data_IF_841290522570
#
_entry.id   IF_841290522570
#
_cell.length_a   1.000
_cell.length_b   1.000
_cell.length_c   1.000
_cell.angle_alpha   90.00
_cell.angle_beta   90.00
_cell.angle_gamma   90.00
#
_symmetry.space_group_name_H-M   'P 1'
#
loop_
_entity.id
_entity.type
_entity.pdbx_description
1 polymer ?
#
# COMPACT_ATOMS: atom_id res chain seq x y z
N UNK A 1 -24.26 23.99 -42.14
CA UNK A 1 -24.98 23.50 -40.61
C UNK A 1 -23.90 23.04 -39.91
N UNK A 2 -23.53 24.00 -39.17
CA UNK A 2 -22.35 24.05 -38.09
C UNK A 2 -23.03 23.14 -37.08
N UNK A 3 -22.49 21.81 -36.89
CA UNK A 3 -23.05 21.44 -35.46
C UNK A 3 -22.32 21.65 -34.37
N UNK A 4 -23.38 22.75 -33.40
CA UNK A 4 -22.34 22.94 -31.96
C UNK A 4 -22.64 21.78 -31.25
N UNK A 5 -20.97 21.55 -31.07
CA UNK A 5 -20.81 20.22 -30.13
C UNK A 5 -21.02 21.38 -28.64
N UNK A 6 -22.33 20.40 -27.48
CA UNK A 6 -22.70 21.08 -26.61
C UNK A 6 -21.14 21.01 -25.62
N UNK A 7 -21.64 22.21 -25.00
CA UNK A 7 -20.85 22.62 -24.31
C UNK A 7 -19.99 21.56 -22.72
N UNK A 8 -18.53 21.21 -22.86
CA UNK A 8 -18.12 20.31 -21.43
C UNK A 8 -18.68 20.62 -20.43
N UNK A 9 -19.99 20.11 -19.81
CA UNK A 9 -20.17 20.40 -18.20
C UNK A 9 -18.62 20.44 -17.29
N UNK A 10 -18.84 21.85 -16.29
CA UNK A 10 -17.54 21.76 -15.56
C UNK A 10 -17.92 20.26 -14.21
N UNK A 11 -17.15 19.58 -14.38
CA UNK A 11 -16.89 18.57 -13.25
C UNK A 11 -17.53 19.38 -11.91
N UNK A 12 -18.37 18.41 -10.99
CA UNK A 12 -19.03 19.02 -9.82
C UNK A 12 -17.92 19.43 -8.80
N UNK A 13 -16.61 20.20 -9.41
CA UNK A 13 -15.29 20.41 -8.15
C UNK A 13 -15.25 21.81 -9.41
N UNK A 14 -15.27 22.21 -9.97
CA UNK A 14 -15.29 23.90 -10.70
C UNK A 14 -13.78 23.21 -11.72
N UNK A 15 -13.26 22.38 -11.85
CA UNK A 15 -11.86 21.77 -12.65
C UNK A 15 -12.23 21.81 -13.85
N UNK A 16 -10.92 22.23 -14.49
CA UNK A 16 -11.54 22.00 -16.26
C UNK A 16 -11.34 20.67 -16.85
N UNK A 17 -12.77 20.05 -17.70
CA UNK A 17 -12.73 18.68 -17.78
C UNK A 17 -11.29 18.11 -18.44
N UNK A 18 -11.02 17.36 -17.74
CA UNK A 18 -9.30 16.45 -17.94
C UNK A 18 -8.58 16.50 -17.43
N UNK A 19 -8.61 17.42 -16.22
CA UNK A 19 -7.38 17.21 -14.91
C UNK A 19 -7.37 16.30 -13.99
N UNK A 20 -6.23 15.25 -14.32
CA UNK A 20 -6.42 14.13 -13.42
C UNK A 20 -5.65 14.67 -11.96
N UNK A 21 -4.99 15.63 -11.59
CA UNK A 21 -5.00 15.80 -10.56
C UNK A 21 -5.84 16.26 -9.79
N UNK A 22 -6.82 15.91 -9.56
CA UNK A 22 -8.16 16.61 -8.85
C UNK A 22 -7.53 16.77 -7.56
N UNK A 23 -9.07 17.69 -7.49
CA UNK A 23 -8.51 17.97 -5.56
C UNK A 23 -8.40 17.19 -4.68
N UNK A 24 -9.25 16.00 -4.64
CA UNK A 24 -9.43 14.69 -3.86
C UNK A 24 -7.99 14.12 -4.00
N UNK A 25 -7.78 13.86 -5.20
CA UNK A 25 -6.45 13.37 -5.24
C UNK A 25 -5.40 13.77 -4.41
N UNK A 26 -5.40 15.33 -4.66
CA UNK A 26 -4.23 15.83 -3.57
C UNK A 26 -4.19 15.99 -2.04
N UNK A 27 -5.59 16.64 -2.17
CA UNK A 27 -5.88 16.43 -0.71
C UNK A 27 -5.73 14.42 0.22
N UNK A 28 -6.07 13.38 -0.76
CA UNK A 28 -6.21 12.18 0.27
C UNK A 28 -4.77 11.57 0.17
N UNK A 29 -3.79 12.25 -0.82
CA UNK A 29 -2.52 12.05 -0.85
C UNK A 29 -1.36 12.73 -0.41
N UNK A 30 -1.89 13.61 0.12
CA UNK A 30 -1.49 14.33 1.46
C UNK A 30 -2.06 14.02 2.66
N UNK A 31 -3.06 13.77 3.08
CA UNK A 31 -3.53 12.78 3.84
C UNK A 31 -3.10 11.72 4.45
N UNK A 32 -2.18 11.00 3.19
CA UNK A 32 -1.88 9.59 3.42
C UNK A 32 -0.40 9.73 3.49
N UNK A 33 0.17 10.89 2.95
CA UNK A 33 1.80 11.16 3.38
C UNK A 33 1.73 11.65 4.93
N UNK A 34 1.05 12.10 5.16
CA UNK A 34 1.16 12.62 6.80
C UNK A 34 0.98 11.30 7.90
N UNK A 35 0.05 10.74 7.13
CA UNK A 35 -0.50 9.29 8.11
C UNK A 35 0.64 8.36 8.44
N UNK A 36 1.55 8.22 7.12
CA UNK A 36 2.54 7.49 6.76
C UNK A 36 3.46 7.52 7.48
N UNK A 37 3.71 9.16 7.41
CA UNK A 37 5.39 9.54 8.06
C UNK A 37 4.78 9.31 9.75
N UNK A 38 3.66 9.71 10.26
CA UNK A 38 3.38 9.59 11.36
C UNK A 38 3.68 7.74 11.65
N UNK A 39 3.12 6.66 11.29
CA UNK A 39 3.33 5.16 11.43
C UNK A 39 4.68 4.94 11.44
N UNK A 40 5.46 5.14 9.99
CA UNK A 40 6.77 4.72 9.66
C UNK A 40 7.54 5.23 10.92
N UNK A 41 7.55 6.48 11.52
CA UNK A 41 8.43 7.10 12.54
C UNK A 41 8.15 6.03 13.82
N UNK A 42 7.31 5.67 13.65
CA UNK A 42 6.82 4.71 15.09
C UNK A 42 7.29 3.39 14.97
N UNK A 43 7.40 2.84 13.87
CA UNK A 43 7.45 1.28 13.04
C UNK A 43 8.95 1.09 14.02
N UNK A 44 10.17 1.71 13.35
CA UNK A 44 11.05 1.04 14.06
C UNK A 44 11.18 1.23 15.86
N UNK A 45 10.72 2.08 15.79
CA UNK A 45 11.01 2.74 17.69
C UNK A 45 9.89 1.82 18.80
N UNK A 46 8.86 1.22 18.04
CA UNK A 46 8.06 0.88 18.76
C UNK A 46 8.69 -0.76 19.15
N UNK A 47 9.04 -1.61 18.89
CA UNK A 47 10.16 -2.92 19.50
C UNK A 47 10.91 -2.47 20.58
N UNK A 48 11.67 -1.21 20.74
CA UNK A 48 12.43 -0.68 21.39
C UNK A 48 11.82 -0.12 22.77
N UNK A 49 10.27 0.66 22.08
CA UNK A 49 9.96 1.33 23.42
C UNK A 49 9.04 -0.13 24.47
N UNK A 50 8.88 -1.11 23.78
CA UNK A 50 7.90 -2.80 24.41
C UNK A 50 8.90 -2.82 25.18
N UNK A 51 10.41 -3.42 24.36
CA UNK A 51 11.26 -4.26 25.50
C UNK A 51 11.76 -3.53 26.52
N UNK A 52 12.52 -2.22 25.71
CA UNK A 52 13.34 -1.50 27.17
C UNK A 52 12.33 -0.72 27.90
N UNK A 53 11.44 -0.07 27.75
CA UNK A 53 10.63 1.15 28.38
C UNK A 53 9.68 0.48 28.95
N UNK A 54 8.80 -0.93 28.38
CA UNK A 54 7.42 -1.16 28.86
C UNK A 54 8.14 -2.33 29.69
N UNK A 55 9.34 -3.05 29.67
CA UNK A 55 9.82 -4.48 30.23
C UNK A 55 9.30 -5.18 29.27
N UNK A 56 8.48 -5.38 27.88
CA UNK A 56 7.73 -6.96 27.41
C UNK A 56 8.51 -7.69 26.77
N UNK A 57 8.51 -9.14 26.95
CA UNK A 57 9.48 -9.98 26.29
C UNK A 57 9.43 -9.66 24.66
N UNK A 58 10.56 -10.44 23.97
CA UNK A 58 10.21 -9.92 22.90
C UNK A 58 9.21 -10.52 22.05
N UNK A 59 8.60 -12.01 22.36
CA UNK A 59 7.27 -12.43 22.14
C UNK A 59 6.28 -11.75 21.21
N UNK A 60 6.10 -10.49 22.89
CA UNK A 60 5.02 -9.65 22.85
C UNK A 60 5.12 -8.39 21.43
N UNK A 61 6.02 -8.49 21.39
CA UNK A 61 6.35 -7.50 20.03
C UNK A 61 5.71 -8.38 18.71
N UNK A 62 6.37 -9.61 18.46
CA UNK A 62 5.97 -10.41 17.48
C UNK A 62 3.93 -10.57 17.31
N UNK A 63 3.68 -10.60 18.68
CA UNK A 63 1.90 -10.59 19.06
C UNK A 63 1.60 -9.65 18.48
N UNK A 64 1.95 -8.65 18.95
CA UNK A 64 1.46 -6.74 18.92
C UNK A 64 1.53 -6.98 16.88
N UNK A 65 2.27 -7.01 16.39
CA UNK A 65 2.32 -6.94 15.30
C UNK A 65 1.74 -7.95 14.71
N UNK A 66 1.35 -8.87 14.79
CA UNK A 66 0.71 -10.30 14.26
C UNK A 66 -0.67 -10.13 14.30
N UNK A 67 -1.31 -9.57 15.10
CA UNK A 67 -2.64 -9.28 15.81
C UNK A 67 -3.41 -7.82 14.92
N UNK A 68 -2.03 -7.05 14.80
CA UNK A 68 -2.31 -5.83 14.24
C UNK A 68 -2.64 -5.61 12.83
N UNK A 69 -1.57 -6.61 12.26
CA UNK A 69 -1.75 -7.17 10.31
C UNK A 69 -3.35 -7.85 10.17
N UNK A 70 -3.54 -8.63 11.05
CA UNK A 70 -4.59 -9.52 10.99
C UNK A 70 -5.75 -8.88 11.25
N UNK A 71 -6.01 -7.65 11.85
CA UNK A 71 -6.93 -6.88 12.13
C UNK A 71 -7.35 -6.02 10.84
N UNK A 72 -5.69 -5.23 10.84
CA UNK A 72 -6.03 -4.91 9.30
C UNK A 72 -6.96 -5.54 8.01
N UNK A 73 -6.08 -6.93 7.92
CA UNK A 73 -6.55 -7.95 6.85
C UNK A 73 -8.14 -7.85 6.85
N UNK A 74 -8.77 -8.75 8.04
CA UNK A 74 -10.20 -8.65 8.18
C UNK A 74 -10.68 -7.58 7.85
N UNK A 75 -10.77 -6.19 8.40
CA UNK A 75 -11.18 -4.92 8.39
C UNK A 75 -10.98 -4.33 7.06
N UNK A 76 -10.06 -4.53 5.97
CA UNK A 76 -10.18 -4.55 4.74
C UNK A 76 -11.36 -5.62 3.77
N UNK A 77 -11.72 -6.42 4.42
CA UNK A 77 -12.48 -7.47 3.61
C UNK A 77 -13.97 -6.66 3.57
N UNK A 78 -14.28 -6.04 4.98
CA UNK A 78 -15.36 -5.45 5.86
C UNK A 78 -15.81 -4.13 5.16
N UNK A 79 -14.62 -3.57 5.17
CA UNK A 79 -15.28 -1.95 4.78
C UNK A 79 -15.21 -1.98 3.41
N UNK A 80 -14.34 -2.78 2.49
CA UNK A 80 -14.76 -2.71 0.56
C UNK A 80 -16.29 -3.04 1.06
N UNK A 81 -17.21 -4.43 1.65
CA UNK A 81 -18.36 -4.05 1.44
C UNK A 81 -19.10 -3.12 1.54
N UNK A 82 -18.68 -2.41 3.16
CA UNK A 82 -19.51 -1.05 3.27
C UNK A 82 -19.55 -0.17 2.35
N UNK A 83 -18.14 -0.31 2.03
CA UNK A 83 -17.69 1.55 0.82
C UNK A 83 -18.46 1.55 -0.09
N UNK A 84 -19.43 0.34 -0.66
CA UNK A 84 -20.38 0.41 -1.62
C UNK A 84 -21.71 1.07 -1.37
N UNK A 85 -22.00 0.93 -0.34
CA UNK A 85 -23.28 1.31 0.50
C UNK A 85 -22.98 2.76 1.16
N UNK A 86 -22.12 3.12 1.95
CA UNK A 86 -21.94 4.27 2.84
C UNK A 86 -21.10 5.51 2.01
N UNK A 87 -21.36 6.76 2.60
CA UNK A 87 -20.49 7.48 1.95
C UNK A 87 -18.88 7.46 2.36
N UNK A 88 -18.13 7.28 0.86
CA UNK A 88 -16.44 7.68 1.47
C UNK A 88 -15.90 7.94 2.14
N UNK A 89 -16.62 9.47 2.27
CA UNK A 89 -15.50 10.34 3.21
C UNK A 89 -15.73 10.58 4.92
N UNK A 90 -17.25 9.64 5.29
CA UNK A 90 -17.50 9.63 6.58
C UNK A 90 -16.22 8.20 7.03
N UNK A 91 -16.29 7.32 5.93
CA UNK A 91 -15.55 5.94 6.36
C UNK A 91 -13.99 6.13 6.44
N UNK A 92 -13.62 6.84 5.34
CA UNK A 92 -12.30 7.32 5.48
C UNK A 92 -11.60 8.72 6.91
N UNK A 93 -12.82 9.27 7.03
CA UNK A 93 -12.22 9.97 8.27
C UNK A 93 -12.67 9.30 9.75
N UNK A 94 -13.32 8.58 9.62
CA UNK A 94 -13.54 7.21 10.94
C UNK A 94 -11.94 6.54 11.04
N UNK A 95 -11.60 6.06 9.56
CA UNK A 95 -10.29 5.26 9.28
C UNK A 95 -8.84 6.02 10.22
N UNK A 96 -8.71 7.24 9.55
CA UNK A 96 -7.72 8.14 10.27
C UNK A 96 -7.72 8.78 11.75
N UNK A 97 -9.10 8.95 12.08
CA UNK A 97 -9.52 9.01 12.87
C UNK A 97 -9.45 7.84 14.04
N UNK A 98 -9.54 7.29 13.89
CA UNK A 98 -8.92 5.21 14.48
C UNK A 98 -7.39 5.46 14.22
N UNK A 99 -6.64 5.86 13.48
CA UNK A 99 -5.09 5.73 13.20
C UNK A 99 -4.78 6.69 14.54
N UNK A 100 -5.26 7.91 14.35
CA UNK A 100 -4.98 9.08 15.26
C UNK A 100 -4.90 8.17 17.00
N UNK A 101 -6.11 7.86 17.33
CA UNK A 101 -6.58 7.81 18.58
C UNK A 101 -5.93 6.31 19.13
N UNK A 102 -5.46 5.79 17.76
CA UNK A 102 -4.72 4.85 18.52
C UNK A 102 -2.97 5.06 18.54
N UNK A 103 -2.56 5.93 18.02
CA UNK A 103 -1.43 6.70 17.95
C UNK A 103 -1.07 7.26 19.58
N UNK A 104 -2.14 8.10 20.01
CA UNK A 104 -2.54 8.32 21.33
C UNK A 104 -2.66 7.77 22.23
N UNK A 105 -3.20 6.40 21.58
CA UNK A 105 -3.15 5.29 22.92
C UNK A 105 -1.67 4.79 23.20
N UNK A 106 -0.67 4.43 21.98
CA UNK A 106 0.78 3.83 22.02
C UNK A 106 1.74 5.06 23.02
N UNK A 107 0.86 6.50 22.64
CA UNK A 107 1.91 7.64 22.69
C UNK A 107 1.86 7.47 24.86
N UNK A 108 0.77 7.47 25.03
CA UNK A 108 0.01 7.22 26.80
C UNK A 108 0.31 5.84 27.29
N UNK A 109 0.91 4.68 26.51
CA UNK A 109 1.42 3.64 26.66
C UNK A 109 2.00 3.48 28.44
N UNK A 110 1.93 3.16 29.35
CA UNK A 110 2.02 2.77 30.42
C UNK A 110 2.44 1.46 30.95
N UNK A 111 1.94 -0.07 29.64
CA UNK A 111 1.97 -1.23 29.86
C UNK A 111 1.91 -1.92 28.29
N UNK A 112 2.20 -2.83 28.12
CA UNK A 112 1.92 -3.17 26.59
C UNK A 112 0.56 -3.63 26.35
N UNK A 113 -0.59 -3.86 27.00
CA UNK A 113 -1.45 -4.45 26.64
C UNK A 113 -2.54 -2.97 25.95
N UNK A 114 -1.81 -1.57 26.38
CA UNK A 114 -2.45 -0.45 25.65
C UNK A 114 -1.68 -0.20 24.41
N UNK A 115 -0.51 -0.44 24.22
CA UNK A 115 0.08 -0.27 22.90
C UNK A 115 -0.08 -1.63 21.36
N UNK A 116 -1.15 -3.12 22.49
CA UNK A 116 -1.54 -3.64 21.71
C UNK A 116 -2.91 -3.45 20.89
N UNK A 117 -3.69 -2.63 22.14
CA UNK A 117 -4.69 -2.03 21.85
C UNK A 117 -4.56 -0.94 20.81
N UNK A 118 -4.12 0.10 21.26
CA UNK A 118 -3.78 1.20 20.16
C UNK A 118 -3.17 1.06 19.04
N UNK A 119 -2.19 -0.01 18.66
CA UNK A 119 -2.05 -0.76 17.49
C UNK A 119 -2.96 -1.72 16.22
N UNK A 120 -3.87 -1.96 16.86
CA UNK A 120 -4.85 -2.83 16.74
C UNK A 120 -6.00 -1.77 15.91
N UNK A 121 -6.58 -0.65 16.95
CA UNK A 121 -7.16 0.35 16.56
C UNK A 121 -6.46 1.42 15.44
N UNK A 122 -5.28 1.52 15.17
CA UNK A 122 -4.52 2.06 14.29
C UNK A 122 -5.07 1.35 12.84
N UNK A 123 -4.59 -0.08 13.26
CA UNK A 123 -4.43 -0.92 11.93
C UNK A 123 -5.86 -1.10 11.39
N UNK A 124 -7.45 -1.03 12.63
CA UNK A 124 -8.32 -1.20 11.73
C UNK A 124 -8.97 -0.02 11.26
N UNK A 125 -8.34 1.17 11.62
CA UNK A 125 -8.70 2.45 10.66
C UNK A 125 -8.03 1.97 9.49
N UNK A 126 -6.81 1.80 9.20
CA UNK A 126 -6.08 1.56 8.29
C UNK A 126 -6.77 0.52 7.42
N UNK A 127 -7.55 -0.24 7.71
CA UNK A 127 -8.51 -1.46 7.13
C UNK A 127 -9.55 -0.41 6.73
N UNK A 128 -10.41 -0.23 7.11
CA UNK A 128 -11.61 0.92 6.72
C UNK A 128 -11.31 1.64 6.02
N UNK A 129 -10.11 2.57 5.69
CA UNK A 129 -10.34 3.94 4.93
C UNK A 129 -9.58 3.10 3.51
N UNK A 130 -9.28 2.38 3.86
CA UNK A 130 -8.29 1.83 1.97
C UNK A 130 -9.57 1.56 1.15
N UNK A 131 -10.40 1.09 1.01
CA UNK A 131 -11.00 0.28 -0.10
C UNK A 131 -11.89 1.70 -0.56
N UNK A 132 -12.52 2.44 0.60
CA UNK A 132 -13.10 3.59 0.29
C UNK A 132 -12.82 5.10 -0.26
N UNK A 133 -11.09 5.02 0.17
CA UNK A 133 -9.96 5.95 -0.57
C UNK A 133 -9.78 5.31 -1.51
N UNK A 134 -9.53 4.34 -2.10
CA UNK A 134 -8.96 4.02 -3.24
C UNK A 134 -10.18 4.00 -4.05
N UNK A 135 -11.28 3.72 -3.68
CA UNK A 135 -12.41 3.87 -4.84
C UNK A 135 -12.95 5.66 -4.86
N UNK A 136 -12.37 6.17 -4.06
CA UNK A 136 -13.00 7.98 -4.43
C UNK A 136 -11.93 8.23 -5.83
N UNK A 137 -10.54 8.12 -5.60
CA UNK A 137 -9.56 8.27 -6.72
C UNK A 137 -9.93 7.72 -7.85
N UNK A 138 -10.33 6.50 -7.69
CA UNK A 138 -10.82 5.91 -9.23
C UNK A 138 -12.09 6.31 -9.65
N UNK A 139 -13.07 6.66 -8.97
CA UNK A 139 -13.98 7.18 -9.38
C UNK A 139 -13.88 8.94 -9.39
N UNK A 140 -13.38 9.58 -9.11
CA UNK A 140 -12.56 11.26 -9.11
C UNK A 140 -11.74 11.30 -10.84
N UNK A 141 -11.41 10.49 -11.00
CA UNK A 141 -10.08 10.42 -12.05
C UNK A 141 -10.39 10.13 -13.69
N UNK A 142 -9.77 10.47 -14.78
CA UNK A 142 -10.33 9.72 -16.52
C UNK A 142 -10.17 8.38 -16.08
N UNK A 143 -10.70 7.46 -17.07
CA UNK A 143 -10.08 6.08 -16.76
C UNK A 143 -8.55 6.50 -17.53
N UNK A 144 -8.27 7.20 -18.44
CA UNK A 144 -6.82 7.07 -19.15
C UNK A 144 -5.71 7.61 -17.92
N UNK A 145 -6.42 8.29 -16.84
CA UNK A 145 -5.42 8.60 -16.04
C UNK A 145 -5.62 8.13 -14.63
N UNK A 146 -6.14 7.12 -14.51
CA UNK A 146 -5.93 5.91 -13.21
C UNK A 146 -4.22 5.63 -12.76
N UNK A 147 -3.89 4.98 -13.97
CA UNK A 147 -2.59 5.13 -13.37
C UNK A 147 -1.67 5.85 -12.61
N UNK A 148 -1.65 7.49 -13.71
CA UNK A 148 -0.78 8.72 -12.74
C UNK A 148 -1.66 8.91 -11.48
N UNK A 149 -3.04 8.49 -11.10
CA UNK A 149 -3.56 9.21 -10.11
C UNK A 149 -3.35 7.99 -8.98
N UNK A 150 -3.08 6.90 -9.46
CA UNK A 150 -2.79 5.69 -7.88
C UNK A 150 -0.62 6.02 -7.76
N UNK A 151 -0.29 6.03 -8.54
CA UNK A 151 1.02 6.08 -8.97
C UNK A 151 1.41 7.29 -8.10
N UNK A 152 0.93 8.78 -8.12
CA UNK A 152 1.04 9.78 -7.31
C UNK A 152 0.45 10.02 -6.36
N UNK A 153 -0.21 8.99 -5.57
CA UNK A 153 -1.16 8.93 -4.49
C UNK A 153 0.18 7.87 -4.09
N UNK A 154 0.13 7.14 -4.31
CA UNK A 154 1.23 5.90 -4.19
C UNK A 154 2.52 6.73 -3.63
N UNK A 155 3.00 7.53 -4.57
CA UNK A 155 4.74 8.13 -4.51
C UNK A 155 4.69 8.99 -2.87
N UNK A 156 3.26 9.42 -2.52
CA UNK A 156 3.05 10.45 -1.80
C UNK A 156 2.66 9.83 -0.49
N UNK A 157 2.15 8.38 -0.10
CA UNK A 157 2.50 7.60 0.22
C UNK A 157 3.33 7.44 0.92
N UNK A 158 4.10 6.56 0.13
CA UNK A 158 5.33 6.17 0.60
C UNK A 158 6.71 7.00 0.52
N UNK A 159 6.25 8.32 0.02
CA UNK A 159 7.18 10.08 0.48
C UNK A 159 7.07 9.97 1.95
N UNK A 160 5.98 9.69 2.71
CA UNK A 160 5.65 9.49 4.28
C UNK A 160 6.59 8.61 5.15
N UNK A 161 7.10 6.89 4.19
CA UNK A 161 7.59 6.62 4.90
C UNK A 161 9.14 6.42 4.55
N UNK A 162 9.48 7.44 3.88
CA UNK A 162 11.47 8.10 4.01
C UNK A 162 10.79 9.19 5.10
N UNK A 163 9.81 10.18 5.01
CA UNK A 163 10.28 11.32 5.85
C UNK A 163 9.89 10.94 7.37
N UNK A 164 9.05 9.75 7.85
CA UNK A 164 9.01 9.29 8.93
C UNK A 164 10.04 8.73 9.95
N UNK A 165 10.82 7.59 9.02
CA UNK A 165 12.22 7.17 10.12
C UNK A 165 12.89 8.20 10.39
N UNK A 166 13.08 8.91 9.03
CA UNK A 166 14.09 10.03 9.10
C UNK A 166 13.73 11.06 10.31
N UNK A 167 12.59 11.39 10.30
CA UNK A 167 12.17 12.74 11.59
C UNK A 167 12.18 11.49 12.58
N UNK A 168 11.96 10.22 12.71
CA UNK A 168 12.10 9.61 13.99
C UNK A 168 13.93 9.30 14.41
N UNK A 169 14.63 9.48 13.88
CA UNK A 169 15.78 9.25 13.58
C UNK A 169 16.36 10.51 14.39
N UNK A 170 16.71 11.78 13.62
CA UNK A 170 16.67 12.90 13.91
C UNK A 170 15.96 13.60 15.41
N UNK A 171 15.08 13.28 15.75
CA UNK A 171 14.02 12.90 16.84
C UNK A 171 14.78 12.91 18.17
N UNK A 172 14.87 11.41 18.01
CA UNK A 172 15.42 10.35 19.13
C UNK A 172 17.32 11.25 19.24
N UNK A 173 18.16 11.34 18.45
CA UNK A 173 19.25 12.42 18.60
C UNK A 173 18.92 13.73 19.19
N UNK A 174 18.08 14.36 18.58
CA UNK A 174 17.86 15.69 19.93
C UNK A 174 17.28 15.56 20.66
N UNK A 175 16.45 14.67 20.95
CA UNK A 175 15.49 14.25 22.25
C UNK A 175 16.47 13.37 23.12
N UNK A 176 17.90 13.54 23.08
CA UNK A 176 19.27 12.60 23.73
C UNK A 176 18.48 11.14 24.47
N UNK A 177 17.68 10.27 23.22
CA UNK A 177 17.18 8.86 22.96
C UNK A 177 16.34 8.91 23.90
N UNK A 178 15.65 10.12 24.35
CA UNK A 178 14.07 9.56 24.97
C UNK A 178 13.55 9.26 24.00
N UNK A 179 12.75 7.97 24.06
CA UNK A 179 11.70 7.67 22.95
C UNK A 179 10.38 7.90 23.32
N UNK A 180 9.66 8.19 24.43
CA UNK A 180 8.28 8.60 24.52
C UNK A 180 7.86 9.99 23.90
N UNK A 181 8.93 10.90 23.77
CA UNK A 181 8.45 12.36 23.13
C UNK A 181 8.53 11.80 21.65
N UNK A 182 9.12 10.84 21.45
CA UNK A 182 9.29 10.77 19.79
C UNK A 182 7.72 10.09 19.47
N UNK A 183 6.95 9.36 20.46
CA UNK A 183 5.57 8.90 20.41
C UNK A 183 4.53 9.75 19.98
N UNK A 184 4.64 10.95 21.00
CA UNK A 184 4.02 11.97 21.04
C UNK A 184 3.97 12.89 19.94
N UNK A 185 5.45 13.18 19.18
CA UNK A 185 5.92 13.91 17.83
C UNK A 185 4.79 13.21 16.72
N UNK A 186 5.07 12.20 16.72
CA UNK A 186 4.46 10.80 15.58
C UNK A 186 2.47 11.12 15.61
N UNK A 187 2.01 12.03 16.84
CA UNK A 187 0.47 12.18 16.76
C UNK A 187 -0.15 13.28 16.41
N UNK A 188 1.35 14.21 15.96
CA UNK A 188 0.92 15.30 15.63
C UNK A 188 0.57 15.15 14.28
N UNK A 189 1.21 14.50 12.79
CA UNK A 189 0.94 14.58 11.18
C UNK A 189 -0.11 13.12 11.31
N UNK A 190 -0.24 12.70 12.74
CA UNK A 190 -1.85 11.54 12.30
C UNK A 190 -3.16 12.26 12.80
N UNK A 191 -2.80 13.07 13.84
CA UNK A 191 -4.12 14.04 14.07
C UNK A 191 -4.14 15.03 13.11
N UNK A 192 -3.50 15.61 12.48
CA UNK A 192 -3.48 16.33 11.32
C UNK A 192 -3.91 16.14 9.43
N UNK A 193 -3.30 14.38 10.02
CA UNK A 193 -4.08 13.68 8.23
C UNK A 193 -5.54 13.14 9.01
N UNK A 194 -6.13 13.03 9.67
CA UNK A 194 -7.37 13.20 10.45
C UNK A 194 -8.59 14.53 9.98
N UNK A 195 -7.89 15.51 10.18
CA UNK A 195 -8.36 16.93 10.60
C UNK A 195 -8.53 17.35 8.75
N UNK A 196 -7.47 16.94 8.19
CA UNK A 196 -7.29 17.29 6.60
C UNK A 196 -8.55 16.37 5.76
N UNK A 197 -9.29 15.06 5.84
CA UNK A 197 -10.25 14.79 5.56
C UNK A 197 -11.38 15.26 5.20
N UNK A 198 -11.36 16.05 6.19
CA UNK A 198 -12.22 17.47 6.44
C UNK A 198 -12.67 18.56 4.63
N UNK A 199 -11.34 18.58 4.13
CA UNK A 199 -11.24 19.03 3.06
C UNK A 199 -11.67 17.96 1.64
N UNK A 200 -11.70 17.08 1.80
CA UNK A 200 -12.01 15.67 1.15
C UNK A 200 -13.62 15.94 0.51
N UNK A 201 -13.93 16.40 -0.54
CA UNK A 201 -15.27 16.67 -1.31
C UNK A 201 -15.51 15.19 -1.76
N UNK A 202 -17.41 15.04 -1.70
CA UNK A 202 -17.58 13.77 -1.74
C UNK A 202 -18.89 14.26 -2.88
N UNK A 203 -18.90 13.62 -4.20
CA UNK A 203 -19.78 13.91 -5.40
C UNK A 203 -21.31 13.76 -4.45
N UNK A 204 -22.35 14.06 -5.31
CA UNK A 204 -23.55 13.97 -4.76
C UNK A 204 -23.53 12.57 -5.27
N UNK A 205 -23.85 11.62 -4.32
CA UNK A 205 -24.53 10.30 -5.01
C UNK A 205 -26.01 10.35 -5.48
N UNK A 206 -25.51 9.23 -6.50
CA UNK A 206 -26.88 9.01 -7.50
C UNK A 206 -27.21 7.39 -6.79
N UNK A 207 -28.17 7.97 -6.00
CA UNK A 207 -28.76 6.79 -4.97
C UNK A 207 -29.13 5.44 -6.60
N UNK A 208 -27.83 4.36 -6.88
CA UNK A 208 -27.95 3.80 -7.45
C UNK A 208 -28.70 2.62 -6.62
N UNK A 209 -29.88 1.90 -6.91
CA UNK A 209 -30.83 1.20 -6.17
C UNK A 209 -29.38 0.02 -5.57
N UNK A 210 -29.00 -0.25 -4.88
CA UNK A 210 -27.51 -1.69 -4.36
C UNK A 210 -28.42 -2.77 -4.35
N UNK A 211 -28.09 -3.07 -5.92
CA UNK A 211 -28.07 -4.90 -6.26
C UNK A 211 -27.48 -5.17 -4.94
N UNK A 212 -28.21 -6.56 -4.35
CA UNK A 212 -27.97 -7.26 -3.15
C UNK A 212 -26.54 -7.33 -3.56
N UNK A 213 -25.32 -7.39 -2.49
CA UNK A 213 -24.11 -7.46 -2.32
C UNK A 213 -24.10 -9.38 -2.88
N UNK A 214 -23.57 -10.00 -4.05
CA UNK A 214 -23.27 -11.08 -4.43
C UNK A 214 -21.86 -10.70 -5.10
N UNK A 215 -20.53 -11.50 -4.75
CA UNK A 215 -19.50 -11.59 -5.59
C UNK A 215 -19.56 -12.25 -6.66
N UNK A 216 -20.69 -12.55 -7.02
CA UNK A 216 -21.02 -13.32 -8.31
C UNK A 216 -21.44 -12.13 -9.02
N UNK A 217 -21.52 -11.18 -9.17
CA UNK A 217 -21.89 -10.33 -10.36
C UNK A 217 -20.16 -9.29 -10.90
N UNK A 218 -19.46 -9.62 -9.88
CA UNK A 218 -18.30 -9.11 -10.76
C UNK A 218 -17.47 -9.78 -11.41
N UNK A 219 -16.83 -9.20 -12.83
CA UNK A 219 -17.21 -9.66 -14.41
C UNK A 219 -15.64 -10.76 -14.10
N UNK A 220 -16.28 -11.85 -14.72
CA UNK A 220 -15.10 -13.28 -14.56
C UNK A 220 -13.88 -12.55 -14.76
N UNK A 221 -13.15 -11.58 -15.55
CA UNK A 221 -11.98 -10.82 -15.68
C UNK A 221 -11.48 -10.38 -14.55
N UNK A 222 -12.15 -9.65 -13.91
CA UNK A 222 -11.70 -9.54 -12.28
C UNK A 222 -11.18 -10.30 -11.59
N UNK A 223 -12.02 -11.60 -11.20
CA UNK A 223 -11.42 -12.97 -10.68
C UNK A 223 -10.42 -13.34 -10.96
N UNK A 224 -10.34 -13.09 -12.39
CA UNK A 224 -9.07 -13.93 -13.54
C UNK A 224 -7.76 -12.88 -12.72
N UNK A 225 -7.73 -11.78 -13.13
CA UNK A 225 -6.70 -10.34 -12.80
C UNK A 225 -6.21 -10.45 -11.18
N UNK A 226 -7.66 -10.64 -10.36
CA UNK A 226 -7.23 -10.87 -8.60
C UNK A 226 -6.71 -12.19 -8.68
N UNK A 227 -6.74 -13.50 -9.10
CA UNK A 227 -6.54 -14.96 -9.30
C UNK A 227 -4.94 -14.80 -9.63
N UNK A 228 -4.31 -14.30 -10.79
CA UNK A 228 -2.98 -13.70 -10.65
C UNK A 228 -2.39 -13.27 -9.57
N UNK A 229 -2.80 -12.14 -9.54
CA UNK A 229 -2.27 -10.96 -8.13
C UNK A 229 -2.55 -11.58 -7.16
N UNK A 230 -3.43 -12.68 -6.52
CA UNK A 230 -3.16 -13.14 -5.27
C UNK A 230 -2.27 -14.27 -5.32
N UNK A 231 -2.12 -14.73 -6.69
CA UNK A 231 -1.00 -16.22 -6.66
C UNK A 231 0.45 -15.76 -6.55
N UNK A 232 0.94 -14.29 -6.94
CA UNK A 232 1.82 -13.43 -7.30
C UNK A 232 2.06 -13.53 -5.34
N UNK A 233 1.13 -12.82 -4.38
CA UNK A 233 1.22 -12.42 -3.24
C UNK A 233 1.98 -13.99 -2.56
N UNK A 234 1.02 -14.58 -3.15
CA UNK A 234 1.80 -16.01 -1.93
C UNK A 234 3.76 -16.17 -2.03
N UNK A 235 4.10 -15.75 -3.08
CA UNK A 235 5.65 -15.80 -3.00
C UNK A 235 6.09 -14.08 -2.48
N UNK A 236 5.65 -13.28 -2.49
CA UNK A 236 5.69 -11.92 -2.00
C UNK A 236 5.74 -11.79 -0.36
N UNK A 237 6.37 -12.15 0.13
CA UNK A 237 6.35 -12.45 1.93
C UNK A 237 6.85 -10.95 2.32
N UNK A 238 6.64 -10.55 3.52
CA UNK A 238 6.83 -9.46 4.10
C UNK A 238 8.38 -8.39 4.34
N UNK A 239 8.59 -7.67 3.65
CA UNK A 239 9.91 -7.08 3.69
C UNK A 239 11.12 -7.33 5.09
N UNK A 240 9.95 -7.05 5.87
CA UNK A 240 10.96 -7.96 7.36
C UNK A 240 11.90 -8.78 7.28
N UNK A 241 11.89 -9.66 6.42
CA UNK A 241 12.83 -11.08 6.17
C UNK A 241 13.66 -10.46 5.47
N UNK A 242 13.31 -9.72 4.13
CA UNK A 242 14.21 -8.91 2.96
C UNK A 242 15.38 -7.96 4.31
N UNK A 243 14.47 -7.32 5.08
CA UNK A 243 15.87 -6.79 5.96
C UNK A 243 16.80 -7.96 7.12
N UNK A 244 15.92 -9.05 7.54
CA UNK A 244 16.80 -10.25 8.08
C UNK A 244 17.83 -10.21 7.17
N UNK A 245 17.36 -10.61 5.87
CA UNK A 245 18.40 -11.33 4.87
C UNK A 245 19.45 -10.21 5.17
N UNK A 246 19.48 -8.71 5.16
CA UNK A 246 20.14 -7.71 5.03
C UNK A 246 21.80 -8.26 6.32
N UNK A 247 20.74 -8.42 7.52
CA UNK A 247 21.59 -8.45 8.68
C UNK A 247 22.42 -9.63 8.43
N UNK A 248 21.87 -10.50 8.17
CA UNK A 248 22.54 -12.22 8.21
C UNK A 248 24.14 -12.02 6.87
N UNK A 249 24.08 -10.77 5.47
CA UNK A 249 24.55 -10.53 5.26
C UNK A 249 25.86 -9.87 5.90
N UNK A 250 25.32 -9.16 6.91
CA UNK A 250 26.32 -8.30 7.94
C UNK A 250 26.07 -7.20 8.23
N UNK A 251 25.43 -6.73 7.29
CA UNK A 251 25.07 -5.22 7.40
C UNK A 251 24.48 -4.94 8.78
N UNK A 252 25.11 -3.88 9.40
CA UNK A 252 25.03 -2.99 10.29
C UNK A 252 23.29 -2.49 10.57
N UNK A 253 22.90 -2.28 11.92
CA UNK A 253 21.67 -1.99 11.88
C UNK A 253 21.25 -0.42 11.42
N UNK A 254 21.88 0.57 11.46
CA UNK A 254 22.17 1.26 11.08
C UNK A 254 22.22 1.39 9.59
N UNK A 255 22.69 0.77 8.64
CA UNK A 255 22.66 0.18 7.34
C UNK A 255 21.79 -0.40 6.68
N UNK A 256 21.07 -1.43 7.64
CA UNK A 256 19.72 -1.74 7.42
C UNK A 256 18.71 -1.06 7.18
N UNK A 257 18.54 0.18 8.34
CA UNK A 257 17.71 0.83 7.88
C UNK A 257 18.08 1.95 6.98
N UNK A 258 19.52 1.98 6.88
CA UNK A 258 19.69 3.15 5.23
C UNK A 258 19.15 2.05 4.12
N UNK A 259 19.20 1.08 3.96
CA UNK A 259 19.03 0.49 3.13
C UNK A 259 17.58 0.22 2.72
N UNK A 260 16.78 0.31 4.23
CA UNK A 260 15.26 0.33 3.83
C UNK A 260 14.66 1.98 3.77
N UNK A 261 15.08 3.03 3.90
CA UNK A 261 15.19 4.01 3.27
C UNK A 261 15.45 4.42 2.15
N UNK A 262 16.25 4.02 2.03
CA UNK A 262 16.81 3.74 -0.11
C UNK A 262 15.25 3.14 -0.52
N UNK A 263 15.03 1.72 -0.53
CA UNK A 263 13.95 1.26 -1.19
C UNK A 263 13.21 2.12 -1.46
N UNK A 264 12.48 2.65 0.07
CA UNK A 264 11.64 3.41 -0.19
C UNK A 264 11.68 4.97 -0.65
N UNK A 265 12.52 5.35 -1.15
CA UNK A 265 13.10 6.34 -1.33
C UNK A 265 12.83 6.01 -3.11
N UNK A 266 13.44 5.43 -3.62
CA UNK A 266 13.22 4.60 -5.03
C UNK A 266 12.09 4.28 -5.24
N UNK A 267 11.10 3.93 -4.07
CA UNK A 267 9.84 3.39 -4.24
C UNK A 267 9.12 4.67 -4.76
N UNK A 268 8.75 5.47 -4.08
CA UNK A 268 8.21 6.55 -4.18
C UNK A 268 8.79 7.41 -5.24
N UNK A 269 9.93 7.59 -5.97
CA UNK A 269 10.49 8.11 -6.95
C UNK A 269 9.92 7.89 -8.08
N UNK A 270 9.73 6.04 -7.99
CA UNK A 270 9.23 5.87 -9.52
C UNK A 270 8.16 5.72 -9.34
N UNK A 271 7.26 5.69 -8.25
CA UNK A 271 5.49 5.40 -8.35
C UNK A 271 5.30 6.39 -9.57
N UNK A 272 5.17 7.36 -9.30
CA UNK A 272 5.00 8.42 -10.36
C UNK A 272 5.08 8.22 -11.80
N UNK A 273 6.19 8.21 -12.48
CA UNK A 273 6.69 7.68 -13.51
C UNK A 273 6.00 6.21 -13.89
N UNK A 274 5.94 4.92 -13.19
CA UNK A 274 5.07 3.88 -13.40
C UNK A 274 4.18 3.92 -13.54
N UNK A 275 2.62 4.78 -12.97
CA UNK A 275 1.81 4.98 -13.16
C UNK A 275 1.60 5.90 -14.82
N UNK A 276 2.81 6.74 -14.92
CA UNK A 276 2.10 7.18 -16.22
C UNK A 276 2.58 6.55 -17.39
N UNK A 277 3.50 5.45 -16.99
CA UNK A 277 3.54 4.21 -18.22
C UNK A 277 2.65 3.37 -18.19
N UNK A 278 2.06 2.83 -17.04
CA UNK A 278 0.82 2.02 -17.26
C UNK A 278 -0.78 2.79 -17.40
N UNK A 279 -0.63 4.17 -17.93
CA UNK A 279 -1.37 4.93 -18.47
C UNK A 279 -1.23 4.66 -20.09
N UNK A 280 0.09 4.32 -20.57
CA UNK A 280 0.55 4.10 -21.83
C UNK A 280 0.61 2.93 -22.51
N UNK A 281 0.79 1.96 -21.52
CA UNK A 281 1.22 0.84 -21.86
C UNK A 281 0.01 -0.40 -21.07
N UNK A 282 -0.29 -1.50 -21.37
CA UNK A 282 -0.89 -2.35 -20.69
C UNK A 282 -0.64 -2.40 -19.47
N UNK A 283 -1.76 -2.52 -18.03
CA UNK A 283 -1.50 -2.51 -17.13
C UNK A 283 -0.69 -4.16 -16.59
N UNK A 284 -1.03 -4.81 -17.29
CA UNK A 284 -0.85 -6.12 -17.53
C UNK A 284 0.96 -6.53 -17.75
N UNK A 285 1.33 -5.11 -18.96
CA UNK A 285 3.09 -4.90 -19.55
C UNK A 285 3.72 -4.84 -18.53
N UNK A 286 3.52 -4.00 -17.82
CA UNK A 286 3.78 -2.75 -16.40
C UNK A 286 3.96 -3.61 -15.24
N UNK A 287 3.46 -4.34 -14.79
CA UNK A 287 3.10 -5.36 -13.93
C UNK A 287 3.76 -6.30 -14.00
N UNK A 288 4.14 -7.00 -15.34
CA UNK A 288 4.98 -8.22 -15.75
C UNK A 288 6.22 -7.81 -15.28
N UNK A 289 6.74 -6.58 -16.37
CA UNK A 289 8.14 -5.85 -15.83
C UNK A 289 8.60 -5.19 -14.38
N UNK A 290 7.06 -5.01 -13.47
CA UNK A 290 7.36 -5.02 -12.09
C UNK A 290 8.45 -6.40 -11.58
N UNK A 291 7.38 -7.65 -12.02
CA UNK A 291 8.11 -9.15 -11.56
C UNK A 291 9.62 -9.38 -11.95
N UNK A 292 9.71 -8.70 -13.15
CA UNK A 292 10.96 -9.05 -13.45
C UNK A 292 12.64 -8.67 -12.53
N UNK A 293 11.78 -7.63 -12.02
CA UNK A 293 13.10 -6.65 -10.88
C UNK A 293 12.55 -7.20 -9.58
N UNK A 294 11.29 -8.12 -9.38
CA UNK A 294 11.57 -8.37 -7.99
C UNK A 294 12.08 -9.95 -8.00
N UNK A 295 12.01 -10.61 -9.52
CA UNK A 295 12.59 -12.16 -9.52
C UNK A 295 14.14 -12.08 -9.46
N UNK A 296 14.71 -10.75 -9.96
CA UNK A 296 16.69 -10.18 -10.28
C UNK A 296 16.58 -10.03 -8.50
N UNK A 297 15.51 -9.24 -7.69
CA UNK A 297 16.09 -8.61 -6.36
C UNK A 297 15.91 -9.86 -5.45
N UNK A 298 14.99 -10.69 -5.53
CA UNK A 298 15.05 -12.04 -4.60
C UNK A 298 15.65 -12.72 -5.23
N UNK A 299 16.12 -13.45 -6.29
CA UNK A 299 16.97 -14.47 -6.54
C UNK A 299 19.08 -13.67 -6.24
N UNK A 300 18.74 -12.32 -6.46
CA UNK A 300 19.83 -12.16 -6.05
C UNK A 300 20.58 -11.85 -4.90
N UNK A 301 18.88 -11.52 -3.87
CA UNK A 301 19.49 -11.15 -2.59
C UNK A 301 19.83 -12.89 -1.74
N UNK A 302 18.90 -14.17 -2.48
CA UNK A 302 19.18 -15.17 -1.82
C UNK A 302 21.02 -15.63 -2.42
N UNK A 303 21.64 -15.14 -3.31
CA UNK A 303 22.65 -16.15 -4.14
C UNK A 303 24.21 -14.49 -3.28
N UNK A 304 23.63 -13.49 -3.34
CA UNK A 304 24.63 -12.40 -2.93
C UNK A 304 25.35 -12.55 -1.18
N UNK A 305 26.51 -12.50 -1.41
CA UNK A 305 27.03 -11.89 0.05
C UNK A 305 27.79 -10.89 0.19
N UNK A 306 27.63 -9.74 -1.02
CA UNK A 306 28.21 -8.82 -1.53
C UNK A 306 27.23 -7.40 -0.70
N UNK A 307 27.55 -6.81 0.23
CA UNK A 307 26.96 -5.35 1.10
C UNK A 307 26.70 -4.50 -0.30
N UNK A 308 27.74 -4.12 -1.43
CA UNK A 308 26.83 -3.30 -2.70
C UNK A 308 26.24 -3.43 -3.31
N UNK A 309 25.94 -5.11 -3.95
CA UNK A 309 24.94 -6.02 -4.38
C UNK A 309 23.72 -6.04 -3.80
N UNK A 310 23.49 -6.11 -2.59
CA UNK A 310 22.74 -6.68 -2.01
C UNK A 310 22.10 -4.94 -1.71
N UNK A 311 22.62 -3.75 -1.47
CA UNK A 311 22.05 -2.37 -1.60
C UNK A 311 21.52 -2.39 -2.97
N UNK A 312 22.15 -2.24 -4.10
CA UNK A 312 21.33 -2.78 -5.27
C UNK A 312 20.27 -3.05 -5.67
N UNK A 313 20.03 -4.45 -4.92
CA UNK A 313 19.42 -5.11 -5.47
C UNK A 313 17.95 -4.78 -4.73
N UNK A 314 18.21 -4.25 -3.35
CA UNK A 314 17.12 -3.52 -2.74
C UNK A 314 16.79 -2.44 -2.90
N UNK A 315 16.98 -1.57 -3.60
CA UNK A 315 17.00 -0.58 -4.70
C UNK A 315 15.91 -0.72 -5.45
N UNK A 316 16.64 -2.16 -6.84
CA UNK A 316 15.99 -2.50 -7.70
C UNK A 316 14.04 -3.40 -7.01
N UNK A 317 14.43 -3.66 -6.13
CA UNK A 317 13.12 -4.11 -5.33
C UNK A 317 12.40 -2.82 -4.40
N UNK A 318 12.96 -1.63 -4.80
CA UNK A 318 11.77 -0.11 -4.60
C UNK A 318 10.88 -0.44 -6.11
N UNK A 319 11.93 -0.30 -7.37
CA UNK A 319 11.12 -0.18 -8.19
C UNK A 319 10.23 -1.60 -8.92
N UNK A 320 10.38 -2.38 -8.38
CA UNK A 320 9.33 -3.70 -8.07
C UNK A 320 8.01 -2.95 -7.88
N UNK A 321 8.33 -2.45 -6.52
CA UNK A 321 7.03 -2.22 -5.37
C UNK A 321 5.79 -0.55 -6.91
N UNK A 322 7.01 -0.10 -6.87
CA UNK A 322 6.60 1.19 -7.97
C UNK A 322 5.94 0.79 -8.91
N UNK A 323 6.34 -0.21 -9.29
CA UNK A 323 5.60 -1.00 -10.96
C UNK A 323 4.19 -1.80 -10.64
N UNK A 324 3.94 -2.27 -9.64
CA UNK A 324 3.57 -3.27 -9.21
C UNK A 324 2.23 -2.69 -8.30
N UNK A 325 2.52 -1.79 -7.34
CA UNK A 325 1.45 -1.91 -6.66
C UNK A 325 0.38 -0.61 -6.74
N UNK A 326 0.78 0.75 -7.30
CA UNK A 326 -0.78 1.52 -7.90
C UNK A 326 -0.93 0.95 -8.93
N UNK A 327 -0.19 0.37 -10.03
CA UNK A 327 -0.51 -0.40 -10.98
C UNK A 327 -1.48 -1.36 -11.13
N UNK A 328 -1.71 -2.30 -9.86
CA UNK A 328 -2.12 -3.08 -9.80
C UNK A 328 -3.69 -2.75 -9.40
N UNK A 329 -3.28 -1.90 -8.23
CA UNK A 329 -4.69 -0.84 -8.18
C UNK A 329 -5.86 -0.64 -9.25
N UNK A 330 -4.69 0.29 -10.43
CA UNK A 330 -5.43 0.99 -11.20
C UNK A 330 -5.73 -0.27 -12.06
N UNK A 331 -5.36 -0.98 -12.06
CA UNK A 331 -5.75 -2.23 -13.39
C UNK A 331 -6.96 -2.70 -12.65
N UNK A 332 -6.80 -3.31 -11.40
CA UNK A 332 -8.32 -3.57 -10.68
C UNK A 332 -9.34 -2.37 -11.34
N UNK A 333 -9.11 -1.42 -10.59
CA UNK A 333 -10.01 -0.57 -11.30
C UNK A 333 -10.84 -0.04 -12.80
N UNK A 334 -10.18 -0.29 -13.38
CA UNK A 334 -10.47 -0.63 -14.82
C UNK A 334 -11.23 -1.38 -15.60
N UNK A 335 -11.76 -2.69 -14.26
CA UNK A 335 -12.00 -4.13 -14.60
C UNK A 335 -13.49 -3.92 -14.24
N UNK A 336 -13.60 -2.67 -13.00
CA UNK A 336 -15.48 -2.32 -12.16
C UNK A 336 -16.18 -0.93 -12.48
N UNK A 337 -16.79 -1.31 -12.65
CA UNK A 337 -18.40 -0.26 -12.42
C UNK A 337 -17.76 0.35 -11.55
N UNK A 338 -18.33 2.18 -11.42
CA UNK A 338 -17.81 2.83 -10.57
C UNK A 338 -18.81 2.59 -9.34
N UNK A 339 -19.59 1.76 -9.07
CA UNK A 339 -20.68 1.65 -7.82
C UNK A 339 -20.02 0.13 -7.28
N UNK A 340 -18.89 -0.91 -7.59
CA UNK A 340 -18.54 -2.17 -7.52
C UNK A 340 -16.89 -1.57 -7.05
N UNK A 341 -16.43 -0.36 -7.23
CA UNK A 341 -14.97 -0.16 -6.74
C UNK A 341 -14.61 -0.09 -5.41
N UNK A 342 -16.00 -0.42 -4.45
CA UNK A 342 -15.25 -0.14 -2.63
C UNK A 342 -15.24 -1.86 -2.40
N UNK A 343 -16.38 -2.44 -3.20
CA UNK A 343 -16.30 -4.15 -3.07
C UNK A 343 -14.71 -4.73 -4.16
N UNK A 344 -14.68 -4.05 -4.99
CA UNK A 344 -13.49 -4.48 -6.07
C UNK A 344 -12.63 -4.16 -5.34
N UNK A 345 -11.80 -3.47 -4.85
CA UNK A 345 -10.57 -2.89 -4.15
C UNK A 345 -10.67 -3.40 -2.63
N UNK A 346 -11.38 -3.91 -2.03
CA UNK A 346 -11.77 -4.18 -0.84
C UNK A 346 -11.65 -5.49 -0.58
N UNK A 347 -11.95 -6.66 -2.20
CA UNK A 347 -11.93 -7.87 -1.69
C UNK A 347 -10.25 -8.15 -2.57
N UNK A 348 -9.83 -7.39 -3.18
CA UNK A 348 -8.52 -7.26 -3.84
C UNK A 348 -7.54 -7.27 -2.69
N UNK A 349 -7.70 -6.60 -2.32
CA UNK A 349 -6.57 -5.99 -0.92
C UNK A 349 -7.01 -7.21 -0.19
N UNK A 350 -8.16 -7.47 0.20
CA UNK A 350 -8.19 -8.52 1.51
C UNK A 350 -7.65 -9.92 0.85
N UNK A 351 -7.76 -10.17 -0.44
CA UNK A 351 -6.87 -11.54 -0.72
C UNK A 351 -5.64 -11.53 -0.87
N UNK A 352 -5.25 -10.37 -1.32
CA UNK A 352 -3.60 -9.93 -1.12
C UNK A 352 -2.88 -10.22 -0.15
N UNK A 353 -3.76 -9.21 0.88
CA UNK A 353 -3.17 -9.68 2.60
C UNK A 353 -2.94 -10.80 2.92
N UNK A 354 -4.39 -11.70 2.87
CA UNK A 354 -4.17 -12.87 3.39
C UNK A 354 -3.23 -13.79 2.66
N UNK A 355 -3.08 -13.70 1.50
CA UNK A 355 -2.28 -14.39 0.36
C UNK A 355 -0.75 -13.72 0.97
N UNK A 356 -0.44 -12.93 1.69
CA UNK A 356 1.30 -12.36 2.06
C UNK A 356 1.62 -12.77 3.21
N UNK A 357 0.15 -13.07 4.10
CA UNK A 357 0.26 -13.36 5.52
C UNK A 357 0.59 -14.97 5.20
N UNK A 358 -0.04 -16.07 4.66
CA UNK A 358 0.60 -17.43 4.08
C UNK A 358 1.90 -17.35 3.68
N UNK A 359 2.36 -16.24 2.65
CA UNK A 359 4.00 -15.85 2.13
C UNK A 359 4.78 -15.90 3.50
N UNK A 360 4.37 -14.97 3.96
CA UNK A 360 5.24 -14.72 5.70
C UNK A 360 5.38 -15.91 6.10
N UNK A 361 4.48 -16.61 6.19
CA UNK A 361 4.27 -18.17 7.35
C UNK A 361 5.14 -19.19 6.64
N UNK A 362 5.29 -19.60 4.98
CA UNK A 362 5.83 -20.41 4.70
C UNK A 362 7.36 -19.90 4.61
N UNK A 363 7.61 -18.90 4.23
CA UNK A 363 8.82 -18.39 4.03
C UNK A 363 9.83 -18.35 5.29
N UNK A 364 9.06 -18.22 6.36
CA UNK A 364 9.57 -17.43 7.95
C UNK A 364 9.70 -19.45 8.12
N UNK A 365 9.22 -20.34 7.86
CA UNK A 365 9.57 -21.95 8.16
C UNK A 365 10.63 -22.30 7.19
N UNK A 366 10.49 -22.11 6.07
CA UNK A 366 11.43 -22.41 5.30
C UNK A 366 12.99 -21.23 5.19
N UNK A 367 13.18 -20.71 6.15
CA UNK A 367 14.22 -19.73 6.65
C UNK A 367 15.53 -20.36 5.87
N UNK A 368 15.98 -21.49 7.03
CA UNK A 368 16.84 -22.23 7.35
C UNK A 368 17.62 -20.75 8.12
N UNK A 369 18.78 -21.22 7.80
CA UNK A 369 19.86 -20.28 7.80
C UNK A 369 20.05 -18.85 7.61
N UNK A 370 19.85 -18.63 6.41
CA UNK A 370 20.06 -17.55 5.53
C UNK A 370 19.25 -16.92 4.86
N UNK A 371 17.70 -17.56 4.90
CA UNK A 371 17.07 -17.21 3.76
C UNK A 371 16.83 -17.65 2.61
N UNK A 372 18.03 -18.01 1.51
CA UNK A 372 18.01 -18.69 0.44
C UNK A 372 17.03 -19.28 -0.19
N UNK A 373 16.65 -20.19 0.37
CA UNK A 373 15.73 -21.14 -0.29
C UNK A 373 14.40 -20.12 -0.32
N UNK A 374 13.74 -19.61 0.21
CA UNK A 374 12.42 -19.25 0.13
C UNK A 374 12.59 -17.98 -0.92
N UNK A 375 13.65 -16.73 -0.69
CA UNK A 375 14.43 -15.89 -1.79
C UNK A 375 14.27 -16.67 -2.96
N UNK A 376 14.72 -17.79 -3.30
CA UNK A 376 15.32 -18.35 -4.72
C UNK A 376 13.44 -19.00 -5.64
N UNK A 377 12.69 -19.52 -4.65
CA UNK A 377 11.79 -20.23 -4.47
C UNK A 377 10.64 -18.63 -5.51
N UNK A 378 10.80 -17.71 -4.26
CA UNK A 378 9.81 -16.57 -4.93
C UNK A 378 10.20 -15.59 -5.99
N UNK A 379 11.43 -15.90 -6.53
CA UNK A 379 12.05 -14.99 -7.17
C UNK A 379 11.97 -16.08 -8.58
N UNK A 380 12.01 -17.24 -8.69
CA UNK A 380 11.81 -17.94 -9.30
C UNK A 380 10.31 -17.60 -9.95
N UNK A 381 9.23 -18.33 -9.01
CA UNK A 381 8.20 -18.27 -9.33
C UNK A 381 7.42 -16.74 -9.84
N UNK A 382 8.20 -16.11 -9.48
CA UNK A 382 7.76 -14.48 -9.82
C UNK A 382 8.49 -14.15 -11.62
N UNK A 383 9.43 -15.10 -11.92
CA UNK A 383 10.19 -15.08 -13.40
C UNK A 383 9.15 -15.50 -13.98
N UNK A 384 8.59 -16.49 -13.77
CA UNK A 384 7.47 -18.20 -14.70
C UNK A 384 6.48 -17.03 -14.93
N UNK A 385 5.39 -15.93 -13.62
CA UNK A 385 4.62 -15.56 -13.79
C UNK A 385 4.69 -14.37 -14.61
N UNK A 386 6.27 -13.36 -14.59
CA UNK A 386 6.40 -12.13 -15.52
C UNK A 386 6.46 -12.66 -16.99
N UNK A 387 7.42 -14.01 -17.02
CA UNK A 387 7.28 -14.81 -18.59
C UNK A 387 6.12 -14.80 -18.90
N UNK A 388 4.50 -15.26 -18.28
CA UNK A 388 3.48 -15.85 -18.61
C UNK A 388 2.67 -14.71 -18.82
N UNK A 389 2.92 -13.16 -18.34
CA UNK A 389 2.81 -12.23 -18.25
C UNK A 389 2.82 -11.91 -20.04
N UNK A 390 3.93 -11.59 -19.70
CA UNK A 390 4.13 -10.63 -21.03
C UNK A 390 4.28 -11.70 -22.39
N UNK A 391 4.07 -12.88 -22.36
CA UNK A 391 3.98 -13.47 -23.80
C UNK A 391 3.11 -14.65 -23.91
N UNK A 392 2.33 -14.34 -22.79
CA UNK A 392 0.75 -15.43 -22.93
C UNK A 392 0.07 -14.96 -23.62
N UNK A 393 -0.71 -15.63 -24.72
CA UNK A 393 -1.88 -15.35 -25.27
C UNK A 393 -3.22 -14.03 -24.79
N UNK A 394 -3.20 -13.01 -25.78
CA UNK A 394 -3.28 -11.28 -25.06
C UNK A 394 -5.18 -11.78 -24.72
N UNK A 395 -5.53 -12.77 -25.45
CA UNK A 395 -7.06 -12.64 -25.47
C UNK A 395 -7.78 -13.01 -24.11
N UNK A 396 -7.48 -13.59 -22.93
CA UNK A 396 -7.92 -13.57 -21.87
C UNK A 396 -7.86 -12.68 -20.74
N UNK A 397 -6.84 -11.71 -20.56
CA UNK A 397 -6.59 -10.57 -19.70
C UNK A 397 -7.17 -9.45 -20.28
N UNK A 398 -7.73 -8.91 -21.13
CA UNK A 398 -8.18 -7.87 -21.35
C UNK A 398 -7.65 -6.73 -21.60
N UNK A 399 -7.07 -6.45 -23.25
CA UNK A 399 -6.50 -5.32 -23.57
C UNK A 399 -7.72 -4.25 -23.46
N UNK A 400 -7.66 -3.09 -22.44
CA UNK A 400 -8.17 -1.84 -22.36
C UNK A 400 -7.48 -0.92 -23.37
N UNK A 401 -7.16 -1.76 -24.60
CA UNK A 401 -7.32 -0.59 -25.63
C UNK A 401 -8.61 0.25 -25.50
N UNK A 402 -8.47 1.36 -24.58
CA UNK A 402 -9.23 2.64 -24.72
C UNK A 402 -9.40 2.53 -26.38
N UNK A 403 -11.19 2.47 -26.41
CA UNK A 403 -11.80 2.92 -27.61
C UNK A 403 -11.55 4.68 -27.99
N UNK A 404 -10.12 4.85 -28.53
CA UNK A 404 -10.37 5.75 -29.28
C UNK A 404 -11.93 5.77 -30.00
N UNK A 405 -12.97 7.09 -29.33
CA UNK A 405 -13.84 7.54 -30.19
C UNK A 405 -13.99 9.21 -29.35
#
# INVERSE_FOLDING_TARGET
MTEQQPPVEPNAAGQPAGSWLTRNLKVLSGVSLLQDAASELLYPILPIFLTTVLGAPAAVVGAVEGIAEGTAALSKVVSGRVADRFRARPMIGLGYGLAALGKVAIAAATVWPIVLAGRSVDRLGKGIRGAPRDALIATGVPETAKGRAFGFHRAMDTAGAVIGPLIGLAGYELLHHHIRPLLVIAVVPAVASAILVVAVREPPRRRHRTAGWHPRHLPSRYWRVVGVLALFSLVNFPDALLLLRLHEIGFSVPAVIGAYVTYNAVYAVLSYPAGVVADRLSPRTVFGAGLILFALAYTGLGLTHSHTAAWVLLAAYGGFTAFTDGVGKAWISGLLARHEQGTGQGLFQGLSGLAILVAGLWAGFAWGHDGTLPLLVSGIAAAVLAGWLLTGPIRHLGNLRLRRR
#
